data_IF_939965351271
#
_entry.id   IF_939965351271
#
_cell.length_a   1.000
_cell.length_b   1.000
_cell.length_c   1.000
_cell.angle_alpha   90.00
_cell.angle_beta   90.00
_cell.angle_gamma   90.00
#
_symmetry.space_group_name_H-M   'P 1'
#
loop_
_entity.id
_entity.type
_entity.pdbx_description
1 polymer ?
#
# COMPACT_ATOMS: atom_id res chain seq x y z
N UNK A 1 4.56 -26.97 -21.23
CA UNK A 1 3.93 -25.88 -19.95
C UNK A 1 4.87 -25.22 -20.41
N UNK A 2 5.03 -24.09 -21.38
CA UNK A 2 5.66 -23.25 -21.45
C UNK A 2 5.38 -22.24 -20.27
N UNK A 3 6.28 -21.96 -19.69
CA UNK A 3 6.81 -20.93 -18.78
C UNK A 3 6.88 -19.84 -18.85
N UNK A 4 5.80 -18.89 -19.18
CA UNK A 4 5.78 -17.18 -19.21
C UNK A 4 6.86 -16.72 -18.95
N UNK A 5 7.37 -15.94 -19.19
CA UNK A 5 9.39 -15.25 -19.11
C UNK A 5 8.77 -14.04 -19.20
N UNK A 6 7.44 -13.53 -19.66
CA UNK A 6 7.08 -11.51 -19.67
C UNK A 6 5.69 -11.61 -18.59
N UNK A 7 5.31 -10.84 -18.48
CA UNK A 7 4.49 -10.28 -17.41
C UNK A 7 3.04 -10.45 -18.44
N UNK A 8 3.31 -10.19 -19.80
CA UNK A 8 2.63 -9.56 -21.00
C UNK A 8 2.06 -11.54 -21.74
N UNK A 9 3.10 -12.40 -21.58
CA UNK A 9 2.79 -13.75 -21.47
C UNK A 9 1.95 -14.43 -20.73
N UNK A 10 2.09 -14.08 -19.56
CA UNK A 10 1.45 -14.76 -18.30
C UNK A 10 0.02 -14.14 -18.21
N UNK A 11 -0.08 -13.09 -18.33
CA UNK A 11 -1.66 -11.92 -18.74
C UNK A 11 -2.55 -13.15 -19.49
N UNK A 12 -1.67 -13.08 -20.81
CA UNK A 12 -2.68 -14.27 -22.39
C UNK A 12 -3.11 -15.20 -22.05
N UNK A 13 -2.02 -15.78 -21.64
CA UNK A 13 -1.88 -17.30 -21.12
C UNK A 13 -2.94 -17.74 -20.33
N UNK A 14 -3.38 -16.69 -18.81
CA UNK A 14 -3.65 -17.41 -17.23
C UNK A 14 -4.56 -16.23 -17.01
N UNK A 15 -4.01 -15.34 -17.24
CA UNK A 15 -5.03 -14.01 -16.04
C UNK A 15 -5.90 -13.42 -16.76
N UNK A 16 -6.46 -13.72 -18.14
CA UNK A 16 -7.28 -12.24 -18.95
C UNK A 16 -8.47 -13.38 -18.73
N UNK A 17 -8.69 -14.20 -17.95
CA UNK A 17 -9.90 -14.90 -17.63
C UNK A 17 -10.02 -15.18 -16.24
N UNK A 18 -9.20 -14.46 -15.41
CA UNK A 18 -9.42 -14.62 -14.04
C UNK A 18 -9.90 -13.13 -13.86
N UNK A 19 -10.59 -12.84 -12.88
CA UNK A 19 -11.19 -11.79 -11.85
C UNK A 19 -9.95 -10.25 -11.81
N UNK A 20 -8.43 -10.70 -11.91
CA UNK A 20 -7.74 -10.26 -11.46
C UNK A 20 -6.97 -9.21 -12.60
N UNK A 21 -7.89 -10.07 -14.14
CA UNK A 21 -7.38 -9.44 -15.36
C UNK A 21 -7.67 -7.54 -15.35
N UNK A 22 -8.48 -6.99 -15.02
CA UNK A 22 -8.58 -5.79 -14.56
C UNK A 22 -7.51 -5.06 -14.01
N UNK A 23 -6.78 -5.76 -13.19
CA UNK A 23 -5.86 -4.85 -12.44
C UNK A 23 -4.63 -5.67 -13.03
N UNK A 24 -4.40 -6.25 -13.83
CA UNK A 24 -3.14 -6.33 -14.76
C UNK A 24 -2.65 -5.54 -15.58
N UNK A 25 -3.32 -4.88 -16.64
CA UNK A 25 -3.48 -4.17 -17.65
C UNK A 25 -2.16 -2.83 -17.24
N UNK A 26 -2.41 -2.38 -16.29
CA UNK A 26 -1.14 -1.45 -15.86
C UNK A 26 0.26 -1.84 -15.67
N UNK A 27 0.67 -3.17 -15.47
CA UNK A 27 1.42 -4.02 -15.30
C UNK A 27 1.88 -4.63 -16.74
N UNK A 28 1.48 -4.62 -17.55
CA UNK A 28 1.65 -5.49 -19.17
C UNK A 28 3.23 -4.91 -19.33
N UNK A 29 3.40 -3.26 -19.51
CA UNK A 29 4.87 -2.70 -19.98
C UNK A 29 6.14 -3.18 -19.32
N UNK A 30 5.83 -4.27 -17.92
CA UNK A 30 7.04 -4.68 -17.85
C UNK A 30 8.06 -5.69 -18.77
N UNK A 31 9.32 -5.43 -18.62
CA UNK A 31 9.72 -6.68 -19.41
C UNK A 31 10.45 -7.63 -19.12
N UNK A 32 10.86 -7.83 -17.94
CA UNK A 32 11.20 -9.50 -17.45
C UNK A 32 10.49 -9.58 -15.99
N UNK A 33 10.17 -10.83 -15.74
CA UNK A 33 9.80 -11.29 -14.64
C UNK A 33 10.86 -11.59 -13.47
N UNK A 34 11.69 -10.68 -13.10
CA UNK A 34 12.88 -10.44 -12.17
C UNK A 34 11.88 -10.52 -10.56
N UNK A 35 13.01 -10.38 -9.47
CA UNK A 35 12.41 -10.02 -8.32
C UNK A 35 12.01 -8.99 -7.91
N UNK A 36 12.89 -7.92 -8.63
CA UNK A 36 12.30 -6.12 -8.21
C UNK A 36 10.78 -6.06 -9.13
N UNK A 37 11.11 -6.91 -10.43
CA UNK A 37 9.69 -6.76 -11.41
C UNK A 37 8.44 -7.10 -10.91
N UNK A 38 8.64 -8.56 -9.89
CA UNK A 38 7.53 -9.04 -9.14
C UNK A 38 7.17 -8.37 -8.18
N UNK A 39 8.19 -7.57 -7.18
CA UNK A 39 7.41 -6.75 -6.10
C UNK A 39 6.74 -5.38 -6.48
N UNK A 40 7.08 -5.08 -7.96
CA UNK A 40 6.45 -3.72 -8.50
C UNK A 40 5.42 -4.07 -8.98
N UNK A 41 4.78 -5.13 -9.69
CA UNK A 41 3.92 -6.25 -10.47
C UNK A 41 2.60 -6.03 -9.08
N UNK A 42 3.38 -6.91 -7.84
CA UNK A 42 2.49 -7.21 -6.95
C UNK A 42 2.18 -5.49 -6.00
N UNK A 43 2.90 -4.83 -6.25
CA UNK A 43 2.19 -3.43 -5.10
C UNK A 43 1.51 -2.23 -6.21
N UNK A 44 2.08 -2.45 -7.59
CA UNK A 44 0.99 -1.97 -8.85
C UNK A 44 -0.40 -2.64 -8.48
N UNK A 45 -0.75 -4.13 -8.74
CA UNK A 45 -1.71 -4.84 -8.46
C UNK A 45 -2.67 -4.46 -7.18
N UNK A 46 -1.46 -4.23 -6.14
CA UNK A 46 -2.32 -4.18 -4.70
C UNK A 46 -2.79 -2.81 -4.53
N UNK A 47 -2.44 -1.57 -5.53
CA UNK A 47 -3.17 -0.49 -5.23
C UNK A 47 -4.05 -0.25 -6.05
N UNK A 48 -4.10 -0.72 -7.19
CA UNK A 48 -5.53 -0.77 -8.42
C UNK A 48 -6.36 -1.32 -7.85
N UNK A 49 -6.03 -2.65 -7.11
CA UNK A 49 -7.13 -3.41 -6.09
C UNK A 49 -7.68 -2.40 -4.99
N UNK A 50 -6.68 -1.98 -3.62
CA UNK A 50 -7.35 -1.55 -3.15
C UNK A 50 -7.94 -0.03 -3.65
N UNK A 51 -7.94 0.67 -4.76
CA UNK A 51 -8.80 1.98 -5.05
C UNK A 51 -9.66 1.42 -5.77
N UNK A 52 -10.22 0.04 -5.99
CA UNK A 52 -11.15 -0.08 -7.07
C UNK A 52 -12.10 -1.00 -5.78
N UNK A 53 -11.52 -1.31 -4.94
CA UNK A 53 -12.44 -1.92 -3.57
C UNK A 53 -12.86 -1.15 -2.85
N UNK A 54 -12.28 0.09 -2.52
CA UNK A 54 -12.15 1.50 -1.79
C UNK A 54 -13.74 2.38 -2.16
N UNK A 55 -13.70 2.35 -3.69
CA UNK A 55 -14.74 2.61 -4.46
C UNK A 55 -15.91 1.56 -4.57
N UNK A 56 -15.70 0.23 -4.82
CA UNK A 56 -16.81 -0.67 -4.66
C UNK A 56 -17.71 0.05 -2.94
N UNK A 57 -17.08 -0.06 -1.93
CA UNK A 57 -17.86 0.23 -0.49
C UNK A 57 -18.45 1.66 -0.59
N UNK A 58 -17.69 2.54 -1.47
CA UNK A 58 -18.15 3.46 -1.10
C UNK A 58 -19.36 3.61 -1.78
N UNK A 59 -19.49 2.93 -2.71
CA UNK A 59 -21.18 3.04 -3.30
C UNK A 59 -21.87 1.94 -3.00
N UNK A 60 -21.48 1.53 -2.37
CA UNK A 60 -22.54 0.71 -1.20
C UNK A 60 -23.35 1.85 -0.19
N UNK A 61 -22.37 3.04 0.48
CA UNK A 61 -22.80 3.74 1.26
C UNK A 61 -23.22 3.38 2.51
N UNK A 62 -23.76 4.13 3.45
CA UNK A 62 -24.21 3.82 5.09
C UNK A 62 -23.32 3.22 5.66
N UNK A 63 -22.99 2.47 6.85
CA UNK A 63 -22.35 2.02 7.83
C UNK A 63 -21.36 1.09 6.90
N UNK A 64 -21.86 0.66 6.02
CA UNK A 64 -20.58 0.23 5.20
C UNK A 64 -19.49 0.89 4.62
N UNK A 65 -19.87 1.69 3.99
CA UNK A 65 -19.11 2.59 3.46
C UNK A 65 -18.15 3.42 4.90
N UNK A 66 -19.10 3.63 6.12
CA UNK A 66 -18.28 4.17 6.79
C UNK A 66 -17.27 3.60 7.56
N UNK A 67 -17.70 2.08 7.83
CA UNK A 67 -16.85 1.62 8.24
C UNK A 67 -15.12 1.16 7.73
N UNK A 68 -15.78 0.34 6.35
CA UNK A 68 -14.82 0.18 5.23
C UNK A 68 -13.81 1.15 4.77
N UNK A 69 -14.44 2.24 4.67
CA UNK A 69 -13.51 3.54 4.17
C UNK A 69 -12.46 3.69 4.78
N UNK A 70 -13.01 3.91 6.13
CA UNK A 70 -11.61 4.28 7.10
C UNK A 70 -11.07 3.04 7.22
N UNK A 71 -11.25 1.85 7.01
CA UNK A 71 -10.19 0.53 7.11
C UNK A 71 -9.75 0.92 6.14
N UNK A 72 -9.99 0.57 5.01
CA UNK A 72 -9.21 1.00 3.73
C UNK A 72 -8.27 1.74 3.70
N UNK A 73 -8.71 2.87 4.40
CA UNK A 73 -7.72 4.23 3.89
C UNK A 73 -6.56 4.24 4.84
N UNK A 74 -6.79 3.25 6.01
CA UNK A 74 -5.64 3.08 6.42
C UNK A 74 -4.97 1.92 6.02
N UNK A 75 -5.14 0.98 5.34
CA UNK A 75 -4.27 0.32 4.43
C UNK A 75 -3.69 0.74 3.32
N UNK A 76 -4.18 1.73 3.17
CA UNK A 76 -3.86 2.30 1.30
C UNK A 76 -2.33 3.32 2.45
N UNK A 77 -2.74 3.80 3.20
CA UNK A 77 -1.43 4.85 4.46
C UNK A 77 -0.63 3.76 4.81
N UNK A 78 -0.97 2.60 5.40
CA UNK A 78 0.51 1.62 5.62
C UNK A 78 1.02 1.39 4.62
N UNK A 79 0.70 0.78 3.52
CA UNK A 79 1.40 0.67 2.35
C UNK A 79 2.15 1.63 1.50
N UNK A 80 1.76 2.90 1.34
CA UNK A 80 2.61 3.65 1.25
C UNK A 80 3.84 4.34 2.25
N UNK A 81 3.94 3.89 3.88
CA UNK A 81 4.80 4.54 3.98
C UNK A 81 5.59 2.97 4.09
N UNK A 82 5.13 2.04 4.35
CA UNK A 82 5.97 0.57 4.03
C UNK A 82 7.18 0.54 3.04
N UNK A 83 6.12 0.79 1.72
CA UNK A 83 6.90 0.52 0.54
C UNK A 83 7.93 2.23 0.77
N UNK A 84 7.53 3.20 1.29
CA UNK A 84 9.27 3.89 1.40
C UNK A 84 10.09 3.66 1.94
N UNK A 85 9.67 3.00 3.08
CA UNK A 85 10.71 2.59 4.04
C UNK A 85 11.68 1.25 3.57
N UNK A 86 10.73 0.26 2.82
CA UNK A 86 11.52 -0.71 2.11
C UNK A 86 12.16 -0.44 1.06
N UNK A 87 12.15 0.34 0.38
CA UNK A 87 12.79 1.30 -0.97
C UNK A 87 14.02 1.83 -0.55
N UNK A 88 14.38 1.78 0.71
CA UNK A 88 15.94 2.43 0.87
C UNK A 88 16.57 1.36 0.51
N UNK A 89 17.84 1.97 -0.10
CA UNK A 89 19.05 1.55 -0.46
C UNK A 89 18.80 0.31 -1.60
N UNK A 90 17.21 0.20 -2.26
CA UNK A 90 17.28 -0.07 -3.43
C UNK A 90 17.39 0.78 -4.97
N UNK A 91 17.34 -0.23 -6.17
CA UNK A 91 17.52 0.77 -7.20
C UNK A 91 15.91 1.52 -7.75
N UNK A 92 14.89 1.60 -6.80
CA UNK A 92 13.90 2.03 -6.91
C UNK A 92 13.66 3.32 -7.16
N UNK A 93 13.44 3.87 -7.85
CA UNK A 93 13.65 5.37 -8.48
C UNK A 93 12.75 6.32 -7.45
N UNK A 94 12.45 7.61 -6.88
CA UNK A 94 11.81 8.24 -6.24
C UNK A 94 10.21 8.64 -7.22
N UNK A 95 10.25 8.51 -8.39
CA UNK A 95 9.37 8.64 -9.61
C UNK A 95 8.24 7.46 -9.40
N UNK A 96 8.70 6.27 -9.50
CA UNK A 96 8.34 5.15 -9.70
C UNK A 96 7.62 4.37 -8.27
N UNK A 97 8.68 4.66 -7.29
CA UNK A 97 7.88 5.00 -5.55
C UNK A 97 6.77 4.89 -5.61
N UNK A 98 6.32 6.47 -6.38
CA UNK A 98 5.35 7.31 -6.18
C UNK A 98 4.32 6.95 -7.10
N UNK A 99 4.08 5.93 -8.00
CA UNK A 99 3.51 5.35 -9.18
C UNK A 99 2.75 4.04 -7.92
N UNK A 100 3.14 3.39 -6.85
CA UNK A 100 3.09 2.44 -6.65
C UNK A 100 1.86 2.80 -5.11
N UNK A 101 2.04 4.28 -4.40
CA UNK A 101 1.15 4.40 -3.24
C UNK A 101 -0.32 4.39 -3.90
N UNK A 102 -1.21 3.79 -3.35
CA UNK A 102 -2.68 3.71 -3.43
C UNK A 102 -3.16 5.56 -2.91
N UNK A 103 -3.88 6.06 -3.50
CA UNK A 103 -4.35 7.26 -3.45
C UNK A 103 -5.79 7.59 -2.62
N UNK A 104 -6.55 6.62 -2.02
CA UNK A 104 -7.82 6.44 -0.89
C UNK A 104 -7.44 6.34 0.40
N UNK A 105 -6.20 6.99 0.86
CA UNK A 105 -5.92 6.67 2.41
C UNK A 105 -5.79 8.38 2.62
N UNK A 106 -5.58 9.08 3.78
CA UNK A 106 -5.82 10.42 4.54
C UNK A 106 -4.38 10.79 3.96
N UNK A 107 -2.82 10.23 3.92
CA UNK A 107 -1.86 10.80 3.20
C UNK A 107 -1.84 11.63 1.69
N UNK A 108 -2.93 11.60 1.13
CA UNK A 108 -3.21 11.72 -0.34
C UNK A 108 -3.95 12.97 -0.15
N UNK A 109 -3.15 14.26 -0.93
CA UNK A 109 -2.28 13.86 -1.72
C UNK A 109 -0.80 14.53 -1.19
N UNK A 110 -0.88 15.18 -0.15
CA UNK A 110 0.19 15.77 0.03
C UNK A 110 1.01 15.07 1.00
N UNK A 111 0.76 13.76 1.71
CA UNK A 111 1.57 12.91 2.73
C UNK A 111 2.36 11.86 1.30
N UNK A 112 1.38 11.61 0.46
CA UNK A 112 2.28 10.61 -0.21
C UNK A 112 3.24 11.63 -1.66
N UNK A 113 3.28 13.09 -1.75
CA UNK A 113 4.09 13.91 -2.34
C UNK A 113 5.34 13.72 -1.31
N UNK A 114 5.15 13.99 -0.34
CA UNK A 114 6.09 14.16 1.16
C UNK A 114 7.12 12.93 0.76
N UNK A 115 6.41 11.54 1.13
CA UNK A 115 6.52 10.72 1.14
C UNK A 115 7.57 10.14 -0.12
N UNK A 116 7.19 10.23 -1.10
CA UNK A 116 7.94 10.03 -1.99
C UNK A 116 8.77 10.96 -2.46
N UNK A 117 9.36 11.88 -1.65
CA UNK A 117 10.70 12.56 -1.64
C UNK A 117 11.54 11.97 -0.62
N UNK A 118 11.30 11.35 0.53
CA UNK A 118 12.13 11.09 1.64
C UNK A 118 13.03 10.10 1.14
N UNK A 119 14.01 10.09 1.95
CA UNK A 119 15.61 9.58 2.14
C UNK A 119 15.41 8.69 2.93
N UNK A 120 15.47 8.85 4.20
CA UNK A 120 15.40 7.96 5.45
C UNK A 120 14.30 8.11 6.14
N UNK A 121 14.77 7.08 7.21
CA UNK A 121 13.31 6.71 8.13
C UNK A 121 12.95 7.92 9.05
N UNK A 122 13.56 9.12 9.28
CA UNK A 122 13.43 10.06 10.07
C UNK A 122 12.28 11.11 8.97
N UNK A 123 13.20 11.41 8.01
CA UNK A 123 12.18 12.15 7.24
C UNK A 123 10.55 11.37 6.98
N UNK A 124 10.20 10.59 6.86
CA UNK A 124 9.17 9.39 6.82
C UNK A 124 8.36 9.37 7.90
N UNK A 125 8.93 9.47 9.22
CA UNK A 125 8.56 9.71 10.71
C UNK A 125 8.23 11.18 10.80
N UNK A 126 8.79 11.76 10.08
CA UNK A 126 8.38 13.42 10.23
C UNK A 126 7.02 13.76 9.31
N UNK A 127 7.11 13.16 7.94
CA UNK A 127 5.66 12.87 7.48
C UNK A 127 4.59 12.30 7.91
N UNK A 128 4.82 11.47 8.81
CA UNK A 128 3.77 11.02 9.76
C UNK A 128 3.45 11.43 11.09
N UNK A 129 4.50 12.42 11.56
CA UNK A 129 3.91 13.28 13.00
C UNK A 129 2.54 14.36 12.26
N UNK A 130 2.90 15.07 10.96
CA UNK A 130 1.54 16.09 10.72
C UNK A 130 0.20 15.02 10.36
N UNK A 131 0.39 14.32 11.03
CA UNK A 131 -1.26 13.01 11.36
C UNK A 131 -1.15 12.63 12.45
N UNK A 132 -1.76 13.14 13.42
CA UNK A 132 -2.11 12.78 15.02
C UNK A 132 -2.24 11.00 15.39
N UNK A 133 -2.99 10.42 14.11
CA UNK A 133 -3.13 9.49 14.30
C UNK A 133 -1.61 8.71 13.95
N UNK A 134 -0.91 9.20 12.92
CA UNK A 134 0.33 7.98 12.45
C UNK A 134 1.46 8.60 13.25
N UNK A 135 1.32 9.89 14.11
CA UNK A 135 2.15 9.97 15.30
C UNK A 135 2.26 9.21 16.28
N UNK A 136 1.46 9.04 16.89
CA UNK A 136 1.12 8.38 17.80
C UNK A 136 1.63 6.24 17.56
N UNK A 137 1.36 6.11 16.49
CA UNK A 137 2.45 4.94 15.82
C UNK A 137 3.72 4.89 15.98
N UNK A 138 4.45 5.84 15.58
CA UNK A 138 5.50 6.07 15.66
C UNK A 138 6.15 6.40 16.98
N UNK A 139 5.13 7.29 17.50
CA UNK A 139 5.93 7.41 19.22
C UNK A 139 6.28 5.88 20.01
N UNK A 140 6.77 4.96 20.08
CA UNK A 140 7.43 4.18 20.90
C UNK A 140 7.32 3.49 20.60
N UNK A 141 7.56 3.20 18.58
CA UNK A 141 8.17 2.08 17.50
C UNK A 141 9.87 2.32 18.16
N UNK A 142 10.02 1.59 18.18
CA UNK A 142 11.19 0.66 17.98
C UNK A 142 12.21 -0.66 17.60
N UNK A 143 13.18 -0.74 17.65
CA UNK A 143 14.11 -1.57 16.97
C UNK A 143 14.86 -1.97 18.35
N UNK A 144 14.47 -1.60 19.56
CA UNK A 144 15.53 -2.59 20.73
C UNK A 144 14.86 -3.52 20.94
N UNK A 145 15.55 -4.51 21.73
CA UNK A 145 15.15 -5.52 22.18
C UNK A 145 13.92 -5.61 23.47
N UNK A 146 12.77 -6.03 23.00
CA UNK A 146 11.64 -5.62 23.92
C UNK A 146 10.25 -4.70 23.30
N UNK A 147 11.14 -3.43 22.42
CA UNK A 147 10.21 -2.26 22.17
C UNK A 147 9.23 -3.24 20.90
N UNK A 148 8.11 -2.78 20.25
CA UNK A 148 7.44 -2.81 19.42
C UNK A 148 7.65 -2.00 17.93
N UNK A 149 7.99 -2.74 17.48
CA UNK A 149 8.69 -2.84 15.87
C UNK A 149 7.06 -1.68 15.44
N UNK A 150 7.68 -0.99 14.34
CA UNK A 150 6.72 -0.07 13.44
C UNK A 150 5.91 -0.93 13.39
N UNK A 151 5.86 -2.14 12.34
CA UNK A 151 4.81 -2.91 11.99
C UNK A 151 3.78 -3.54 12.83
N UNK A 152 4.07 -3.84 14.36
CA UNK A 152 3.68 -4.33 15.91
C UNK A 152 2.81 -3.20 15.73
N UNK A 153 3.01 -2.22 15.50
CA UNK A 153 1.95 -0.87 15.86
C UNK A 153 0.95 -0.82 14.25
N UNK A 154 1.37 -1.07 13.80
CA UNK A 154 0.18 -0.97 12.60
C UNK A 154 -0.74 -2.16 12.91
N UNK A 155 -0.60 -3.23 13.26
CA UNK A 155 -1.12 -4.11 13.35
C UNK A 155 -1.79 -4.39 14.78
N UNK A 156 -1.50 -3.89 15.69
CA UNK A 156 -2.63 -3.33 16.75
C UNK A 156 -3.59 -2.44 16.13
N UNK A 157 -3.00 -1.32 15.32
CA UNK A 157 -3.98 -0.48 14.92
C UNK A 157 -5.27 -0.91 14.01
N UNK A 158 -4.54 -1.69 12.96
CA UNK A 158 -5.95 -2.20 12.21
C UNK A 158 -6.58 -2.98 13.01
N UNK A 159 -6.05 -3.92 14.24
CA UNK A 159 -7.10 -4.89 15.14
C UNK A 159 -8.09 -3.92 15.47
N UNK A 160 -7.67 -2.71 16.30
CA UNK A 160 -8.82 -1.70 17.07
C UNK A 160 -9.77 -1.12 15.82
N UNK A 161 -9.29 -0.90 14.30
CA UNK A 161 -10.61 -0.36 13.37
C UNK A 161 -11.27 -1.50 13.48
N UNK A 162 -10.47 -3.01 13.20
CA UNK A 162 -11.24 -4.32 12.86
C UNK A 162 -12.72 -4.44 13.90
N UNK A 163 -12.25 -3.83 15.07
CA UNK A 163 -13.21 -4.59 16.51
C UNK A 163 -13.73 -3.33 16.52
N UNK A 164 -13.81 -1.99 16.29
CA UNK A 164 -14.63 -0.98 15.93
C UNK A 164 -15.99 -1.19 14.85
N UNK A 165 -15.55 -1.93 13.94
CA UNK A 165 -16.58 -2.20 13.05
C UNK A 165 -17.72 -2.58 13.57
N UNK A 166 -17.19 -3.47 14.60
CA UNK A 166 -18.41 -4.52 15.31
C UNK A 166 -19.41 -3.79 16.40
N UNK A 167 -19.01 -1.83 16.76
CA UNK A 167 -19.14 -1.25 17.55
C UNK A 167 -20.73 -0.11 17.05
N UNK A 168 -20.92 -0.41 15.34
CA UNK A 168 -21.45 0.12 14.82
C UNK A 168 -22.66 -0.38 15.08
#
# INVERSE_FOLDING_TARGET
IHVASTPAELYNAVLVDTPLAPFFVDCISEQDLDEMNVEIIRNTLYKSYLEAFYKFCKELGGATADVMCEILAFEADRRAIIITINSFGTELSKDDRSKLYPRCGRLFPDGLAALSRADDYDQVRAVAEYYAEYRALFEGAGNNPGEKTLEDKFFEHEVQLNVLAFMQ
#
